data_IF_756806655546
#
_entry.id   IF_756806655546
#
_cell.length_a   1.000
_cell.length_b   1.000
_cell.length_c   1.000
_cell.angle_alpha   90.00
_cell.angle_beta   90.00
_cell.angle_gamma   90.00
#
_symmetry.space_group_name_H-M   'P 1'
#
loop_
_entity.id
_entity.type
_entity.pdbx_description
1 polymer ?
#
# COMPACT_ATOMS: atom_id res chain seq x y z
N UNK A 1 -6.55 10.95 -18.19
CA UNK A 1 -4.88 10.66 -18.32
C UNK A 1 -4.62 8.75 -18.84
N UNK A 2 -4.42 8.29 -20.08
CA UNK A 2 -4.31 7.11 -20.54
C UNK A 2 -3.71 6.27 -19.82
N UNK A 3 -3.63 5.64 -19.58
CA UNK A 3 -2.58 4.66 -18.78
C UNK A 3 -2.25 3.17 -19.67
N UNK A 4 -0.77 3.54 -20.33
CA UNK A 4 -0.36 2.30 -20.92
C UNK A 4 -0.39 1.16 -21.00
N UNK A 5 -1.24 0.67 -22.55
CA UNK A 5 -1.27 -0.93 -22.61
C UNK A 5 -0.45 -1.46 -22.14
N UNK A 6 -0.62 -2.83 -21.51
CA UNK A 6 0.61 -3.19 -21.41
C UNK A 6 1.48 -3.86 -22.73
N UNK A 7 2.48 -3.71 -22.98
CA UNK A 7 3.42 -4.24 -23.98
C UNK A 7 3.92 -5.49 -23.33
N UNK A 8 3.12 -6.72 -22.90
CA UNK A 8 3.87 -8.23 -23.14
C UNK A 8 4.45 -9.21 -24.07
N UNK A 9 5.63 -9.20 -24.49
CA UNK A 9 6.39 -9.82 -24.84
C UNK A 9 6.37 -11.48 -24.58
N UNK A 10 5.10 -12.36 -25.34
CA UNK A 10 5.11 -13.88 -25.01
C UNK A 10 4.35 -14.11 -23.77
N UNK A 11 3.19 -13.67 -23.38
CA UNK A 11 2.52 -14.18 -22.15
C UNK A 11 3.05 -13.69 -21.15
N UNK A 12 3.80 -13.06 -20.84
CA UNK A 12 4.50 -11.98 -20.03
C UNK A 12 4.10 -10.83 -19.84
N UNK A 13 3.27 -10.31 -18.50
CA UNK A 13 2.64 -9.01 -18.94
C UNK A 13 3.31 -7.91 -17.73
N UNK A 14 3.92 -7.03 -18.04
CA UNK A 14 4.24 -6.32 -17.19
C UNK A 14 3.12 -5.83 -16.50
N UNK A 15 3.18 -5.95 -15.03
CA UNK A 15 2.23 -4.85 -14.71
C UNK A 15 2.34 -3.69 -13.99
N UNK A 16 3.41 -3.44 -13.84
CA UNK A 16 4.33 -2.07 -13.48
C UNK A 16 5.83 -2.64 -12.98
N UNK A 17 6.33 -1.40 -13.01
CA UNK A 17 7.63 -1.18 -13.02
C UNK A 17 8.29 0.13 -12.28
N UNK A 18 8.25 0.47 -11.22
CA UNK A 18 8.74 1.64 -10.18
C UNK A 18 9.65 1.59 -10.70
N UNK A 19 10.72 0.77 -10.90
CA UNK A 19 12.35 0.84 -10.74
C UNK A 19 12.19 1.65 -12.08
N UNK A 20 12.14 1.66 -13.26
CA UNK A 20 11.97 2.86 -14.88
C UNK A 20 11.00 4.26 -13.81
N UNK A 21 10.44 4.37 -13.23
CA UNK A 21 9.95 5.58 -12.93
C UNK A 21 9.83 5.87 -11.39
N UNK A 22 10.98 5.73 -10.48
CA UNK A 22 11.25 5.99 -9.03
C UNK A 22 10.19 7.25 -8.56
N UNK A 23 10.12 8.06 -9.15
CA UNK A 23 9.48 9.47 -8.95
C UNK A 23 8.16 9.22 -8.87
N UNK A 24 7.64 8.18 -9.22
CA UNK A 24 6.45 7.57 -9.45
C UNK A 24 6.02 7.06 -7.80
N UNK A 25 6.66 6.81 -6.75
CA UNK A 25 6.80 6.25 -5.36
C UNK A 25 6.50 7.16 -4.65
N UNK A 26 5.57 7.40 -4.26
CA UNK A 26 5.14 8.83 -3.63
C UNK A 26 4.11 8.44 -2.23
N UNK A 27 4.50 9.87 -1.13
CA UNK A 27 3.29 9.30 -0.31
C UNK A 27 2.01 9.80 -0.38
N UNK A 28 0.99 8.98 0.78
CA UNK A 28 -0.10 9.09 0.11
C UNK A 28 -1.04 10.68 0.58
N UNK A 29 -0.29 11.62 0.05
CA UNK A 29 -0.68 13.00 0.21
C UNK A 29 -1.93 13.58 0.17
N UNK A 30 -2.86 13.09 -0.78
CA UNK A 30 -4.15 13.69 -0.15
C UNK A 30 -4.96 12.87 0.93
N UNK A 31 -4.45 11.92 1.08
CA UNK A 31 -4.93 11.21 2.31
C UNK A 31 -4.68 11.61 3.72
N UNK A 32 -3.38 12.19 3.76
CA UNK A 32 -2.12 13.00 4.87
C UNK A 32 -2.86 14.24 5.19
N UNK A 33 -2.98 14.89 3.77
CA UNK A 33 -3.56 16.36 4.08
C UNK A 33 -4.99 16.80 4.61
N UNK A 34 -5.81 15.51 4.61
CA UNK A 34 -7.19 15.37 4.81
C UNK A 34 -7.04 15.34 6.07
N UNK A 35 -6.41 14.18 6.86
CA UNK A 35 -6.30 13.97 8.32
C UNK A 35 -5.70 15.36 9.03
N UNK A 36 -4.67 15.74 8.34
CA UNK A 36 -3.68 16.88 8.80
C UNK A 36 -4.77 18.43 9.23
N UNK A 37 -5.52 18.22 7.88
CA UNK A 37 -6.95 19.75 7.83
C UNK A 37 -7.36 19.61 8.69
N UNK A 38 -8.29 18.52 9.04
CA UNK A 38 -9.32 18.18 10.08
C UNK A 38 -8.68 18.40 11.31
N UNK A 39 -7.39 17.74 11.70
CA UNK A 39 -6.99 17.95 12.86
C UNK A 39 -6.60 19.59 13.35
N UNK A 40 -5.99 20.25 12.30
CA UNK A 40 -5.68 21.70 12.34
C UNK A 40 -6.99 22.68 12.74
N UNK A 41 -8.28 21.79 11.86
CA UNK A 41 -9.04 23.01 11.88
C UNK A 41 -9.91 22.39 12.93
N UNK A 42 -9.89 21.30 13.95
CA UNK A 42 -10.39 21.15 15.04
C UNK A 42 -9.86 22.57 15.87
N UNK A 43 -8.07 22.11 16.21
CA UNK A 43 -7.47 22.43 16.79
C UNK A 43 -8.03 24.57 16.25
N UNK A 44 -7.92 24.44 15.73
CA UNK A 44 -8.46 25.80 15.17
C UNK A 44 -9.69 26.60 15.78
N UNK A 45 -10.90 25.76 15.76
CA UNK A 45 -12.23 26.14 16.35
C UNK A 45 -12.08 25.81 17.51
N UNK A 46 -11.88 25.31 18.24
CA UNK A 46 -11.41 25.04 19.93
C UNK A 46 -11.10 26.44 20.51
N UNK A 47 -10.08 26.89 19.26
CA UNK A 47 -9.14 28.27 20.14
C UNK A 47 -10.18 29.25 19.54
N UNK A 48 -10.99 29.57 18.49
CA UNK A 48 -11.67 30.45 18.42
C UNK A 48 -12.98 30.31 19.30
N UNK A 49 -13.44 29.58 19.63
CA UNK A 49 -14.63 29.72 20.27
C UNK A 49 -14.17 29.90 22.18
N UNK A 50 -12.99 29.08 22.61
CA UNK A 50 -12.00 29.68 23.92
C UNK A 50 -12.44 31.28 23.78
N UNK A 51 -11.77 31.59 22.96
CA UNK A 51 -11.71 33.06 22.48
C UNK A 51 -12.98 33.71 23.06
N UNK A 52 -13.73 33.09 22.47
CA UNK A 52 -15.19 34.16 22.89
C UNK A 52 -16.22 33.69 24.09
N UNK A 53 -15.99 32.88 24.59
CA UNK A 53 -16.09 32.96 25.96
C UNK A 53 -16.53 31.80 27.15
N UNK A 54 -15.93 30.25 26.39
CA UNK A 54 -16.58 29.30 27.16
C UNK A 54 -15.24 28.69 27.22
N UNK A 55 -14.51 28.56 28.85
CA UNK A 55 -13.49 28.00 29.32
C UNK A 55 -13.53 26.32 29.06
N UNK A 56 -14.90 25.66 29.04
CA UNK A 56 -15.48 24.48 28.92
C UNK A 56 -14.62 23.93 27.45
N UNK A 57 -14.32 24.71 26.68
CA UNK A 57 -13.87 23.92 25.81
C UNK A 57 -12.28 23.56 25.26
N UNK A 58 -11.44 24.32 26.40
CA UNK A 58 -10.04 23.33 26.85
C UNK A 58 -9.94 22.27 27.00
N UNK A 59 -11.15 21.63 27.32
CA UNK A 59 -10.97 19.86 27.89
C UNK A 59 -10.66 19.29 26.52
N UNK A 60 -11.14 19.88 25.30
CA UNK A 60 -11.28 19.05 23.91
C UNK A 60 -9.93 19.58 23.12
N UNK A 61 -9.34 20.34 23.61
CA UNK A 61 -7.76 21.12 23.00
C UNK A 61 -7.23 19.87 22.76
N UNK A 62 -6.60 18.93 24.13
CA UNK A 62 -5.74 18.08 24.48
C UNK A 62 -5.79 16.83 23.41
N UNK A 63 -7.39 16.66 23.24
CA UNK A 63 -7.63 15.50 22.25
C UNK A 63 -6.96 16.17 20.54
N UNK A 64 -7.35 17.23 20.86
CA UNK A 64 -7.53 17.84 19.04
C UNK A 64 -6.26 18.03 18.90
N UNK A 65 -5.50 18.33 19.26
CA UNK A 65 -3.47 18.21 19.68
C UNK A 65 -3.40 17.18 19.69
N UNK A 66 -3.86 15.85 20.41
CA UNK A 66 -2.77 14.39 19.96
C UNK A 66 -3.45 14.13 18.75
N UNK A 67 -4.35 14.63 18.14
CA UNK A 67 -4.89 13.75 16.62
C UNK A 67 -4.16 14.57 16.07
N UNK A 68 -4.05 15.84 15.91
CA UNK A 68 -3.19 17.20 14.82
C UNK A 68 -2.04 15.92 15.26
N UNK A 69 -0.88 15.84 16.52
CA UNK A 69 0.17 15.27 16.79
C UNK A 69 0.31 13.72 15.90
N UNK A 70 -0.67 12.86 16.37
CA UNK A 70 -0.60 11.85 15.55
C UNK A 70 -0.72 12.11 13.86
N UNK A 71 -1.79 12.43 13.70
CA UNK A 71 -1.72 13.02 11.94
C UNK A 71 -0.07 13.47 11.48
N UNK A 72 0.27 14.06 11.90
CA UNK A 72 1.47 14.81 11.74
C UNK A 72 2.56 13.75 11.60
N UNK A 73 2.33 13.25 12.55
CA UNK A 73 3.61 11.67 12.80
C UNK A 73 3.51 10.87 11.88
N UNK A 74 2.26 10.32 11.34
CA UNK A 74 1.79 9.40 10.44
C UNK A 74 2.57 10.20 9.22
N UNK A 75 1.82 11.21 8.51
CA UNK A 75 2.48 11.62 7.43
C UNK A 75 3.97 11.67 7.46
N UNK A 76 4.75 12.19 8.48
CA UNK A 76 6.52 12.16 8.39
C UNK A 76 6.79 10.80 8.14
N UNK A 77 5.93 9.72 8.87
CA UNK A 77 6.59 8.37 8.63
C UNK A 77 6.58 7.85 7.77
N UNK A 78 5.17 8.41 7.34
CA UNK A 78 5.04 7.95 5.41
C UNK A 78 5.70 8.75 4.26
N UNK A 79 6.01 9.64 4.30
CA UNK A 79 6.82 10.51 4.04
C UNK A 79 8.05 10.19 3.69
N UNK A 80 8.84 9.56 4.97
CA UNK A 80 10.60 9.28 5.44
C UNK A 80 10.36 7.59 4.72
N UNK A 81 9.69 6.84 4.75
CA UNK A 81 9.50 5.39 4.69
C UNK A 81 9.24 5.76 2.92
N UNK A 82 8.86 6.43 2.16
CA UNK A 82 8.77 6.46 0.88
C UNK A 82 9.82 6.85 0.30
N UNK A 83 10.32 7.86 0.81
CA UNK A 83 11.79 8.88 0.57
C UNK A 83 13.08 7.25 0.55
N UNK A 84 12.92 6.37 1.77
CA UNK A 84 14.17 5.76 1.76
C UNK A 84 13.17 4.77 0.89
N UNK A 85 12.41 3.81 0.59
CA UNK A 85 11.97 3.10 -0.62
C UNK A 85 12.47 3.54 -2.34
N UNK A 86 11.96 4.81 -2.45
CA UNK A 86 12.67 5.65 -3.53
C UNK A 86 14.39 5.82 -3.67
N UNK A 87 15.20 5.83 -2.69
CA UNK A 87 16.39 5.81 -2.45
C UNK A 87 17.28 4.27 -2.60
N UNK A 88 16.26 3.58 -2.06
CA UNK A 88 17.00 2.44 -2.43
C UNK A 88 16.74 2.07 -3.97
N UNK A 89 15.38 1.95 -4.82
CA UNK A 89 15.37 1.58 -5.90
C UNK A 89 15.80 2.49 -6.94
N UNK A 90 16.00 4.06 -6.77
CA UNK A 90 17.32 4.83 -7.53
C UNK A 90 18.67 4.06 -7.49
N UNK A 91 19.07 3.45 -6.69
CA UNK A 91 20.66 2.79 -6.19
C UNK A 91 20.20 1.64 -6.52
N UNK A 92 19.67 1.05 -7.24
CA UNK A 92 19.55 -0.49 -7.62
C UNK A 92 19.57 -1.36 -6.39
N UNK A 93 18.98 -1.05 -5.62
CA UNK A 93 19.27 -1.63 -3.99
C UNK A 93 17.56 -2.17 -3.42
N UNK A 94 17.40 -3.06 -4.62
CA UNK A 94 15.77 -3.96 -4.56
C UNK A 94 15.91 -5.85 -4.87
N UNK A 95 15.85 -6.36 -4.00
CA UNK A 95 16.10 -7.76 -4.42
C UNK A 95 14.66 -8.14 -5.26
N UNK A 96 15.01 -9.22 -5.76
CA UNK A 96 13.80 -9.78 -7.09
C UNK A 96 14.04 -11.21 -6.96
N UNK A 97 12.73 -11.90 -6.94
CA UNK A 97 12.01 -13.47 -7.30
C UNK A 97 11.23 -13.61 -7.73
N UNK A 98 11.23 -14.60 -8.15
CA UNK A 98 10.54 -15.69 -9.31
C UNK A 98 9.81 -16.52 -9.04
N UNK A 99 8.70 -17.06 -9.40
CA UNK A 99 8.41 -18.52 -9.22
C UNK A 99 6.97 -18.62 -9.28
N UNK A 100 6.30 -19.67 -9.72
CA UNK A 100 4.84 -19.95 -9.29
C UNK A 100 4.87 -19.44 -7.80
N UNK A 101 3.60 -19.44 -7.63
CA UNK A 101 3.21 -19.18 -6.23
C UNK A 101 3.17 -20.12 -4.92
N UNK A 102 3.40 -19.91 -4.01
CA UNK A 102 4.10 -20.95 -2.98
C UNK A 102 2.48 -21.10 -2.12
N UNK A 103 1.69 -20.13 -2.38
CA UNK A 103 0.85 -19.40 -1.32
C UNK A 103 0.06 -18.65 -1.89
N UNK A 104 -1.65 -18.69 -1.79
CA UNK A 104 -2.09 -17.60 -2.51
C UNK A 104 -3.95 -17.29 -2.00
N UNK A 105 -3.91 -16.25 -1.30
CA UNK A 105 -5.02 -15.88 -0.99
C UNK A 105 -5.92 -14.88 -1.13
N UNK A 106 -6.64 -14.87 -2.16
CA UNK A 106 -7.17 -13.63 -2.78
C UNK A 106 -7.97 -12.47 -1.94
N UNK A 107 -7.54 -11.75 -2.22
CA UNK A 107 -8.10 -10.52 -0.96
C UNK A 107 -9.68 -10.28 -1.20
N UNK A 108 -10.42 -9.43 -1.04
CA UNK A 108 -12.06 -8.98 -0.67
C UNK A 108 -12.39 -8.04 -1.34
N UNK A 109 -13.45 -8.23 -1.94
CA UNK A 109 -13.83 -7.18 -3.01
C UNK A 109 -14.84 -6.13 -2.07
N UNK A 110 -14.84 -6.76 -0.82
CA UNK A 110 -15.65 -5.97 0.08
C UNK A 110 -14.92 -6.35 0.97
N UNK A 111 -13.90 -5.47 2.07
CA UNK A 111 -13.46 -5.74 3.63
C UNK A 111 -14.23 -5.95 4.48
N UNK A 112 -14.48 -6.33 5.81
CA UNK A 112 -15.26 -6.29 6.84
C UNK A 112 -14.21 -5.90 7.62
N UNK A 113 -15.15 -5.62 8.97
CA UNK A 113 -14.23 -4.71 10.18
C UNK A 113 -13.49 -6.21 11.10
N UNK A 114 -13.91 -7.29 10.87
CA UNK A 114 -13.41 -8.37 11.22
C UNK A 114 -12.27 -9.40 9.97
N UNK A 115 -11.94 -8.27 9.09
CA UNK A 115 -10.96 -9.33 7.57
C UNK A 115 -11.00 -7.81 6.88
N UNK A 116 -9.31 -7.54 7.08
CA UNK A 116 -8.66 -6.72 6.59
C UNK A 116 -8.73 -6.63 4.74
N UNK A 117 -9.62 -7.99 4.24
CA UNK A 117 -9.65 -7.94 2.89
C UNK A 117 -8.22 -7.86 1.70
N UNK A 118 -7.17 -8.09 2.55
CA UNK A 118 -5.81 -7.95 1.51
C UNK A 118 -5.91 -8.97 1.46
N UNK A 119 -5.22 -9.24 -0.19
CA UNK A 119 -5.01 -10.32 -0.97
C UNK A 119 -2.93 -10.61 -0.05
N UNK A 120 -3.10 -11.99 -0.02
CA UNK A 120 -1.98 -12.51 0.47
C UNK A 120 -1.04 -13.57 -0.13
N UNK A 121 0.16 -13.05 -0.78
CA UNK A 121 0.49 -14.26 -1.64
C UNK A 121 2.33 -14.93 -1.20
N UNK A 122 2.68 -15.67 -1.07
CA UNK A 122 4.11 -15.87 -1.33
C UNK A 122 4.81 -16.69 -2.69
N UNK A 123 6.05 -16.43 -2.80
CA UNK A 123 6.97 -16.74 -3.76
C UNK A 123 8.25 -17.06 -3.55
N UNK A 124 8.56 -18.01 -3.84
CA UNK A 124 10.20 -18.39 -3.24
C UNK A 124 10.29 -18.38 -1.32
N UNK A 125 9.47 -18.94 -0.84
CA UNK A 125 9.48 -18.22 0.48
C UNK A 125 9.07 -16.20 1.10
N UNK A 126 9.41 -15.97 0.05
CA UNK A 126 9.04 -14.06 0.33
C UNK A 126 7.40 -14.33 0.43
N UNK A 127 6.79 -13.53 1.57
CA UNK A 127 5.63 -13.13 1.90
C UNK A 127 5.35 -11.79 1.20
N UNK A 128 4.10 -11.45 0.52
CA UNK A 128 3.65 -10.29 0.05
C UNK A 128 2.20 -10.34 0.05
N UNK A 129 1.82 -8.48 0.41
CA UNK A 129 0.73 -8.28 1.32
C UNK A 129 0.32 -7.13 0.32
N UNK A 130 -0.78 -7.22 0.14
CA UNK A 130 -1.65 -5.84 -0.60
C UNK A 130 -3.00 -5.50 -0.64
N UNK A 131 -3.47 -4.54 -0.46
CA UNK A 131 -4.97 -3.98 -0.29
C UNK A 131 -5.46 -3.50 -1.15
N UNK A 132 -6.81 -3.93 -1.51
CA UNK A 132 -8.02 -2.87 -2.79
C UNK A 132 -7.69 -1.66 -2.56
N UNK A 133 -7.55 -1.46 -1.33
CA UNK A 133 -7.83 0.25 -1.12
C UNK A 133 -6.58 1.35 -0.99
N UNK A 134 -5.36 0.28 -0.75
CA UNK A 134 -3.99 1.12 -0.58
C UNK A 134 -4.19 1.69 -1.42
N UNK A 135 -3.43 3.02 -1.05
CA UNK A 135 -3.27 4.30 -1.59
C UNK A 135 -1.73 4.40 -2.14
N UNK A 136 -1.14 3.66 -1.79
CA UNK A 136 0.46 3.51 -1.81
C UNK A 136 0.69 2.82 -3.38
N UNK A 137 1.46 3.44 -4.29
CA UNK A 137 1.59 2.76 -5.62
C UNK A 137 2.35 1.48 -5.85
N UNK A 138 1.72 0.90 -6.76
CA UNK A 138 2.39 -0.63 -7.06
C UNK A 138 1.37 -1.57 -7.11
N UNK A 139 -0.11 -1.55 -7.55
CA UNK A 139 -1.00 -2.14 -8.37
C UNK A 139 -2.24 -2.37 -7.23
N UNK A 140 -3.56 -1.76 -7.41
CA UNK A 140 -4.55 -1.36 -6.58
C UNK A 140 -5.25 -2.41 -7.07
N UNK A 141 -5.87 -3.47 -7.52
CA UNK A 141 -6.72 -4.56 -7.68
C UNK A 141 -6.04 -6.01 -7.34
N UNK A 142 -7.39 -6.11 -6.15
CA UNK A 142 -7.19 -7.68 -5.97
C UNK A 142 -7.72 -8.62 -6.65
N UNK A 143 -7.90 -9.68 -6.48
CA UNK A 143 -8.07 -10.83 -7.51
C UNK A 143 -9.37 -10.38 -7.52
N UNK A 144 -10.66 -10.41 -7.05
CA UNK A 144 -12.42 -10.08 -7.27
C UNK A 144 -12.50 -8.72 -7.73
N UNK A 145 -11.53 -7.95 -7.54
CA UNK A 145 -11.67 -7.11 -8.15
C UNK A 145 -11.11 -6.84 -9.04
N UNK A 146 -10.63 -8.00 -10.21
CA UNK A 146 -9.76 -7.92 -11.72
C UNK A 146 -8.33 -7.93 -10.72
N UNK A 147 -7.80 -8.36 -10.23
CA UNK A 147 -6.42 -8.57 -9.85
C UNK A 147 -5.69 -9.47 -11.13
N UNK A 148 -4.76 -8.96 -11.61
CA UNK A 148 -3.74 -10.17 -12.35
C UNK A 148 -2.98 -11.43 -11.73
N UNK A 149 -2.65 -11.17 -10.53
CA UNK A 149 -2.43 -12.43 -9.77
C UNK A 149 -3.54 -13.72 -9.44
N UNK A 150 -3.19 -14.23 -9.54
CA UNK A 150 -3.88 -15.10 -9.33
C UNK A 150 -3.15 -16.52 -8.54
N UNK A 151 -3.73 -17.74 -8.20
CA UNK A 151 -3.84 -18.92 -7.62
C UNK A 151 -2.88 -19.47 -8.56
N UNK A 152 -2.80 -19.53 -10.27
CA UNK A 152 -2.04 -20.24 -10.86
C UNK A 152 -1.05 -19.23 -11.76
N UNK A 153 -0.89 -18.25 -11.15
CA UNK A 153 0.47 -16.95 -11.90
C UNK A 153 1.58 -17.61 -11.14
N UNK A 154 2.63 -17.12 -12.51
CA UNK A 154 3.77 -16.95 -12.70
C UNK A 154 3.94 -15.98 -12.16
N UNK A 155 5.07 -15.29 -11.28
CA UNK A 155 5.52 -13.76 -10.88
C UNK A 155 6.83 -13.68 -10.97
N UNK A 156 6.92 -12.73 -11.69
CA UNK A 156 8.37 -11.50 -10.96
C UNK A 156 8.68 -10.57 -10.41
N UNK A 157 8.95 -10.72 -8.97
CA UNK A 157 8.85 -9.73 -8.24
C UNK A 157 10.11 -9.02 -7.70
N UNK A 158 10.22 -7.93 -8.42
CA UNK A 158 10.80 -6.88 -7.28
C UNK A 158 10.66 -6.02 -6.34
N UNK A 159 11.03 -6.22 -5.33
CA UNK A 159 11.25 -5.56 -3.96
C UNK A 159 12.22 -5.22 -2.99
N UNK A 160 11.82 -4.22 -2.04
CA UNK A 160 12.33 -3.53 -1.23
C UNK A 160 12.15 -4.12 0.37
N UNK A 161 12.72 -4.65 1.10
CA UNK A 161 12.36 -5.20 2.37
C UNK A 161 11.56 -4.07 3.47
N UNK A 162 10.49 -3.50 4.15
CA UNK A 162 10.45 -2.92 4.67
C UNK A 162 10.32 -3.68 6.19
N UNK A 163 11.78 -3.66 7.11
CA UNK A 163 11.80 -3.91 8.41
C UNK A 163 10.74 -3.35 9.35
N UNK A 164 10.26 -2.18 9.50
CA UNK A 164 9.73 -1.66 10.06
C UNK A 164 7.82 -1.69 10.05
N UNK A 165 7.40 -2.21 9.03
CA UNK A 165 5.99 -3.17 8.41
C UNK A 165 5.48 -4.68 8.53
N UNK A 166 6.90 -5.18 8.34
CA UNK A 166 7.15 -6.70 8.10
C UNK A 166 6.88 -6.90 6.99
N UNK A 167 6.83 -6.36 6.17
CA UNK A 167 6.17 -7.08 4.81
C UNK A 167 7.60 -6.43 3.27
N UNK A 168 7.02 -7.04 2.42
CA UNK A 168 7.88 -6.67 1.33
C UNK A 168 7.12 -5.49 0.26
N UNK A 169 7.37 -4.58 0.14
CA UNK A 169 7.66 -3.31 -0.67
C UNK A 169 7.45 -3.81 -2.06
N UNK A 170 6.45 -4.21 -2.90
CA UNK A 170 6.44 -4.27 -4.69
C UNK A 170 6.95 -2.99 -5.36
N UNK A 171 8.11 -3.24 -5.93
CA UNK A 171 8.79 -1.90 -6.87
C UNK A 171 8.57 -2.58 -7.97
N UNK A 172 8.02 -3.66 -8.27
CA UNK A 172 7.92 -4.65 -9.86
C UNK A 172 7.25 -5.76 -9.91
N UNK A 173 6.56 -5.75 -10.75
CA UNK A 173 5.46 -6.88 -10.87
C UNK A 173 5.29 -7.45 -12.36
N UNK A 174 6.47 -8.42 -12.75
CA UNK A 174 5.87 -9.35 -14.00
C UNK A 174 4.70 -10.35 -13.50
N UNK A 175 3.77 -10.65 -14.07
CA UNK A 175 2.90 -12.18 -13.96
C UNK A 175 2.41 -12.60 -15.34
N UNK A 176 2.84 -13.65 -15.52
CA UNK A 176 1.98 -14.62 -16.14
C UNK A 176 1.07 -15.70 -15.84
N UNK A 177 -0.09 -15.44 -16.21
CA UNK A 177 -1.15 -16.37 -15.68
C UNK A 177 -1.29 -17.49 -16.33
N UNK A 178 -2.03 -18.22 -15.53
CA UNK A 178 -1.79 -19.73 -15.85
C UNK A 178 -0.91 -20.47 -16.22
N UNK A 179 -0.10 -19.88 -15.83
CA UNK A 179 1.55 -20.33 -16.00
C UNK A 179 1.97 -21.73 -15.12
N UNK A 180 1.25 -22.26 -13.86
CA UNK A 180 1.45 -22.81 -12.63
C UNK A 180 0.09 -23.41 -12.96
N UNK A 181 0.43 -25.37 -12.21
CA UNK A 181 -0.73 -25.16 -11.41
C UNK A 181 -1.79 -24.62 -10.36
N UNK A 182 -2.97 -25.04 -10.34
CA UNK A 182 -3.65 -23.72 -9.21
C UNK A 182 -3.20 -24.41 -7.64
N UNK A 183 -2.66 -23.32 -7.00
CA UNK A 183 -2.72 -23.90 -5.68
C UNK A 183 -3.47 -23.72 -4.61
N UNK A 184 -3.88 -24.47 -4.02
CA UNK A 184 -4.80 -24.61 -2.59
C UNK A 184 -5.07 -23.33 -2.01
N UNK A 185 -5.71 -22.95 -1.73
CA UNK A 185 -5.98 -21.34 -0.82
C UNK A 185 -5.66 -22.69 0.76
N UNK A 186 -4.97 -22.18 1.36
CA UNK A 186 -4.74 -23.17 2.63
C UNK A 186 -5.38 -22.49 3.84
N UNK A 187 -6.31 -21.31 3.49
CA UNK A 187 -6.63 -20.44 4.58
C UNK A 187 -8.39 -21.07 4.83
N UNK A 188 -8.88 -21.24 6.18
CA UNK A 188 -10.07 -21.41 6.41
C UNK A 188 -11.28 -20.14 5.51
N UNK A 189 -12.23 -20.90 4.91
CA UNK A 189 -13.40 -19.56 4.52
C UNK A 189 -14.24 -19.22 6.05
#
# INVERSE_FOLDING_TARGET
MAAAAPQGRWGVLDVFDLTRQPDLIQPAYAFDLLFLTAGLSLVGIVLYVCWRRPWRMLFYLPIALAWAAGAAWMTWHDIRHTQAVRALVRSGQFASVEGCLDRFHPGLANPSEADSGLEHWSVAGQEFLYAADEVRLGYHRVEPSGGLVHADSWVRVGYVRDDMRGHNDIVRLEVRQHACPAEPNPWPK
#
